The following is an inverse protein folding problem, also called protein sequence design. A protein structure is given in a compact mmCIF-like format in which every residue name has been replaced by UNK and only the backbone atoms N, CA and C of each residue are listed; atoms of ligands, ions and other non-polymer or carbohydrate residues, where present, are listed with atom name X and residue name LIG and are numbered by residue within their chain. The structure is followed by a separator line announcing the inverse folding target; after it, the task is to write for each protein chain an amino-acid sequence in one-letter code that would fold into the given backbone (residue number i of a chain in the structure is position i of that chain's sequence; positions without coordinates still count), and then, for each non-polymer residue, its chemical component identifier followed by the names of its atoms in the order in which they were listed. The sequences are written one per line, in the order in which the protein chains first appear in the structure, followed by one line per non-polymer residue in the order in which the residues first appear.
data_IF_847386991122
#
_entry.id   IF_847386991122
#
_cell.length_a   1.000
_cell.length_b   1.000
_cell.length_c   1.000
_cell.angle_alpha   90.00
_cell.angle_beta   90.00
_cell.angle_gamma   90.00
#
_symmetry.space_group_name_H-M   'P 1'
#
loop_
_entity.id
_entity.type
_entity.pdbx_description
1 polymer ?
#
# COMPACT_ATOMS: atom_id res chain seq x y z
N UNK A 1 45.58 37.13 -70.63
CA UNK A 1 46.31 36.24 -69.19
C UNK A 1 44.97 35.87 -68.32
N UNK A 2 44.17 34.80 -68.26
CA UNK A 2 42.82 34.74 -67.81
C UNK A 2 43.84 33.36 -66.75
N UNK A 3 43.15 33.89 -65.46
CA UNK A 3 44.32 32.89 -64.09
C UNK A 3 42.57 32.14 -63.90
N UNK A 4 42.60 31.23 -64.35
CA UNK A 4 41.33 30.21 -63.42
C UNK A 4 42.06 29.66 -61.78
N UNK A 5 41.36 29.95 -61.20
CA UNK A 5 40.94 29.47 -59.72
C UNK A 5 39.91 28.02 -59.36
N UNK A 6 40.53 27.13 -59.50
CA UNK A 6 39.54 25.84 -59.57
C UNK A 6 39.30 25.81 -57.74
N UNK A 7 38.19 26.23 -57.47
CA UNK A 7 37.69 25.79 -55.83
C UNK A 7 37.57 24.59 -55.84
N UNK A 8 38.41 24.07 -54.49
CA UNK A 8 38.16 23.01 -54.04
C UNK A 8 37.49 22.74 -52.94
N UNK A 9 36.07 21.51 -53.37
CA UNK A 9 35.13 21.58 -51.76
C UNK A 9 35.57 20.23 -51.53
N UNK A 10 36.01 20.83 -50.45
CA UNK A 10 35.96 19.66 -49.48
C UNK A 10 34.74 19.37 -48.37
N UNK A 11 34.13 17.99 -48.58
CA UNK A 11 33.15 17.79 -47.88
C UNK A 11 33.34 16.69 -47.07
N UNK A 12 33.07 17.77 -45.93
CA UNK A 12 33.31 16.81 -44.38
C UNK A 12 31.97 16.34 -44.22
N UNK A 13 31.93 14.67 -44.81
CA UNK A 13 30.84 13.52 -43.77
C UNK A 13 31.33 14.01 -42.91
N UNK A 14 30.61 14.62 -41.67
CA UNK A 14 30.09 14.37 -40.43
C UNK A 14 29.51 13.07 -40.19
N UNK A 15 30.47 11.99 -40.19
CA UNK A 15 29.84 10.45 -39.52
C UNK A 15 29.07 11.33 -38.05
N UNK A 16 28.11 10.90 -38.45
CA UNK A 16 27.10 11.10 -36.64
C UNK A 16 27.22 9.52 -36.51
N UNK A 17 27.69 9.23 -35.37
CA UNK A 17 28.07 8.46 -34.69
C UNK A 17 26.36 8.08 -33.85
N UNK A 18 25.44 7.31 -34.57
CA UNK A 18 24.30 7.32 -33.81
C UNK A 18 24.62 6.19 -32.61
N UNK A 19 24.62 6.90 -31.14
CA UNK A 19 24.81 6.20 -30.01
C UNK A 19 23.89 5.02 -30.05
N UNK A 20 23.98 4.01 -30.58
CA UNK A 20 23.20 2.26 -30.72
C UNK A 20 23.78 1.64 -28.98
N UNK A 21 24.26 2.30 -28.02
CA UNK A 21 24.45 1.71 -26.84
C UNK A 21 23.51 2.51 -25.51
N UNK A 22 22.83 3.27 -25.88
CA UNK A 22 21.50 3.34 -24.75
C UNK A 22 21.07 2.67 -24.14
N UNK A 23 20.43 1.45 -25.63
CA UNK A 23 18.99 0.31 -25.32
C UNK A 23 19.60 -0.61 -24.58
N UNK A 24 20.85 -1.10 -24.44
CA UNK A 24 21.44 -2.56 -23.97
C UNK A 24 20.96 -3.00 -22.79
N UNK A 25 20.76 -1.77 -21.74
CA UNK A 25 20.81 -2.14 -20.65
C UNK A 25 19.02 -2.50 -20.32
N UNK A 26 18.20 -2.11 -21.06
CA UNK A 26 16.97 -1.93 -20.85
C UNK A 26 16.71 -3.69 -21.36
N UNK A 27 15.61 -3.92 -20.53
CA UNK A 27 14.94 -5.34 -20.89
C UNK A 27 13.20 -5.52 -20.40
N UNK A 28 12.40 -6.29 -21.41
CA UNK A 28 11.23 -6.39 -20.74
C UNK A 28 10.92 -7.38 -20.42
N UNK A 29 9.51 -7.28 -19.41
CA UNK A 29 9.10 -8.83 -19.64
C UNK A 29 7.03 -8.42 -19.82
N UNK A 30 6.51 -9.18 -19.53
CA UNK A 30 4.96 -9.04 -19.32
C UNK A 30 4.24 -9.67 -18.49
N UNK A 31 3.63 -9.36 -17.25
CA UNK A 31 3.14 -9.85 -16.25
C UNK A 31 1.54 -9.42 -16.01
N UNK A 32 0.86 -10.64 -16.12
CA UNK A 32 -0.92 -10.31 -15.13
C UNK A 32 -0.77 -11.51 -14.29
N UNK A 33 -1.35 -10.52 -13.04
CA UNK A 33 -1.53 -10.94 -11.86
C UNK A 33 -2.53 -10.03 -11.10
N UNK A 34 -4.00 -10.54 -12.09
CA UNK A 34 -5.39 -10.14 -11.73
C UNK A 34 -6.07 -8.60 -12.05
N UNK A 35 -6.08 -7.91 -11.79
CA UNK A 35 -6.63 -6.50 -12.02
C UNK A 35 -5.58 -5.79 -12.32
N UNK A 36 -4.98 -5.39 -13.93
CA UNK A 36 -3.60 -4.42 -14.14
C UNK A 36 -3.61 -3.14 -13.69
N UNK A 37 -4.79 -2.44 -13.08
CA UNK A 37 -4.19 -1.10 -12.44
C UNK A 37 -3.24 -1.19 -10.83
N UNK A 38 -3.88 -1.79 -10.48
CA UNK A 38 -3.08 -2.33 -9.38
C UNK A 38 -1.48 -2.80 -9.44
N UNK A 39 -1.16 -3.48 -10.49
CA UNK A 39 0.14 -4.22 -10.96
C UNK A 39 0.34 -3.27 -11.61
N UNK A 40 0.34 -2.53 -12.10
CA UNK A 40 0.81 -1.36 -13.06
C UNK A 40 1.76 -0.09 -11.69
N UNK A 41 0.86 0.60 -10.81
CA UNK A 41 0.98 0.69 -10.00
C UNK A 41 2.24 0.45 -9.36
N UNK A 42 2.42 -0.90 -8.84
CA UNK A 42 3.12 -1.91 -7.98
C UNK A 42 4.77 -1.75 -9.29
N UNK A 43 4.49 -2.40 -9.69
CA UNK A 43 5.97 -2.02 -10.69
C UNK A 43 6.27 -0.98 -11.00
N UNK A 44 5.79 0.32 -11.21
CA UNK A 44 6.39 1.90 -11.43
C UNK A 44 7.00 2.30 -10.19
N UNK A 45 6.45 1.81 -9.11
CA UNK A 45 7.00 2.24 -7.62
C UNK A 45 7.98 0.90 -7.53
N UNK A 46 9.29 0.40 -8.31
CA UNK A 46 10.15 -0.34 -8.21
C UNK A 46 10.80 0.82 -8.86
N UNK A 47 12.42 0.66 -7.77
CA UNK A 47 13.52 1.35 -8.59
C UNK A 47 14.19 0.70 -9.31
N UNK A 48 14.44 1.05 -10.58
CA UNK A 48 14.86 0.74 -12.04
C UNK A 48 13.89 0.15 -12.85
N UNK A 49 12.84 0.52 -12.76
CA UNK A 49 11.59 0.06 -13.43
C UNK A 49 11.51 2.00 -14.12
N UNK A 50 11.77 1.20 -15.52
CA UNK A 50 11.89 2.75 -16.15
C UNK A 50 10.21 3.05 -17.05
N UNK A 51 9.17 1.62 -17.25
CA UNK A 51 8.00 1.92 -17.79
C UNK A 51 7.10 0.99 -17.33
N UNK A 52 6.06 0.96 -17.11
CA UNK A 52 4.91 0.16 -17.06
C UNK A 52 3.74 0.33 -17.80
N UNK A 53 3.18 -0.57 -18.53
CA UNK A 53 2.32 -0.08 -19.45
C UNK A 53 1.30 -1.12 -19.17
N UNK A 54 0.05 -1.08 -18.82
CA UNK A 54 -1.63 -1.99 -18.84
C UNK A 54 -1.93 -1.90 -20.51
N UNK A 55 -2.25 -3.51 -20.69
CA UNK A 55 -2.67 -4.28 -21.45
C UNK A 55 -3.15 -5.07 -21.52
N UNK A 56 -3.18 -6.01 -22.68
CA UNK A 56 -3.76 -7.25 -22.99
C UNK A 56 -3.07 -8.44 -23.69
N UNK A 57 -2.89 -9.30 -23.37
CA UNK A 57 -1.88 -10.66 -24.26
C UNK A 57 -2.55 -11.93 -23.92
N UNK A 58 -1.56 -12.88 -24.84
CA UNK A 58 -2.31 -14.27 -25.04
C UNK A 58 -3.64 -14.70 -24.76
N UNK A 59 -4.10 -13.48 -25.85
CA UNK A 59 -5.86 -14.59 -26.42
C UNK A 59 -5.86 -14.64 -28.12
N UNK A 60 -7.03 -15.17 -28.32
CA UNK A 60 -6.86 -15.34 -30.05
C UNK A 60 -7.57 -14.06 -31.45
N UNK A 61 -8.13 -13.09 -30.54
CA UNK A 61 -8.65 -11.95 -30.85
C UNK A 61 -7.37 -10.86 -31.18
N UNK A 62 -7.56 -10.31 -32.42
CA UNK A 62 -6.68 -9.38 -32.74
C UNK A 62 -7.44 -7.99 -32.41
N UNK A 63 -6.58 -7.37 -31.70
CA UNK A 63 -7.04 -5.86 -31.44
C UNK A 63 -8.14 -6.00 -30.04
N UNK A 64 -7.50 -6.65 -29.21
CA UNK A 64 -8.64 -6.84 -28.22
C UNK A 64 -9.10 -5.31 -27.62
N UNK A 65 -10.07 -5.42 -27.01
CA UNK A 65 -10.72 -4.08 -25.93
C UNK A 65 -11.22 -4.61 -24.68
N UNK A 66 -11.01 -3.77 -23.59
CA UNK A 66 -11.70 -4.21 -22.02
C UNK A 66 -13.61 -4.40 -22.38
N UNK A 67 -13.88 -4.44 -23.20
CA UNK A 67 -15.55 -4.28 -23.28
C UNK A 67 -15.49 -6.01 -24.09
N UNK A 68 -14.27 -6.26 -24.87
CA UNK A 68 -14.74 -7.65 -25.43
C UNK A 68 -14.17 -8.78 -23.93
N UNK A 69 -12.86 -8.44 -23.84
CA UNK A 69 -11.96 -9.20 -22.96
C UNK A 69 -13.51 -9.81 -21.49
N UNK A 70 -14.00 -8.96 -21.26
CA UNK A 70 -15.04 -8.94 -19.74
C UNK A 70 -15.96 -9.44 -20.13
N UNK A 71 -16.40 -9.71 -21.15
CA UNK A 71 -18.28 -9.92 -21.49
C UNK A 71 -18.37 -11.44 -21.01
N UNK A 72 -19.40 -11.95 -20.17
CA UNK A 72 -19.65 -12.85 -19.94
C UNK A 72 -19.78 -14.51 -20.56
N UNK A 73 -19.50 -14.43 -21.79
CA UNK A 73 -19.37 -15.77 -22.66
C UNK A 73 -17.46 -15.67 -22.73
N UNK A 74 -16.54 -14.76 -22.67
CA UNK A 74 -15.14 -15.01 -22.75
C UNK A 74 -15.16 -14.85 -20.86
N UNK A 75 -15.57 -15.05 -20.18
CA UNK A 75 -15.05 -15.38 -18.42
C UNK A 75 -14.35 -16.65 -18.11
N UNK A 76 -15.18 -17.67 -19.08
CA UNK A 76 -14.59 -18.95 -18.85
C UNK A 76 -13.64 -19.55 -20.05
N UNK A 77 -13.65 -18.75 -21.21
CA UNK A 77 -12.83 -18.89 -22.61
C UNK A 77 -11.26 -18.81 -22.47
N UNK A 78 -10.54 -20.19 -22.78
CA UNK A 78 -9.49 -20.18 -22.09
C UNK A 78 -8.38 -19.53 -23.57
N UNK A 79 -9.15 -18.84 -24.52
CA UNK A 79 -8.98 -18.22 -25.73
C UNK A 79 -8.81 -16.53 -25.50
N UNK A 80 -9.59 -16.19 -24.13
CA UNK A 80 -9.48 -15.05 -23.73
C UNK A 80 -8.18 -14.44 -23.68
N UNK A 81 -8.10 -12.96 -23.70
CA UNK A 81 -6.94 -12.11 -23.52
C UNK A 81 -6.85 -12.10 -21.92
N UNK A 82 -5.70 -12.15 -21.06
CA UNK A 82 -5.42 -12.01 -20.21
C UNK A 82 -5.23 -10.12 -19.60
N UNK A 83 -5.38 -9.81 -18.59
CA UNK A 83 -5.28 -8.60 -18.22
C UNK A 83 -3.64 -8.46 -17.90
N UNK A 84 -2.79 -7.82 -18.66
CA UNK A 84 -1.24 -7.53 -18.57
C UNK A 84 -0.65 -6.63 -18.17
N UNK A 85 0.63 -6.50 -17.30
CA UNK A 85 1.35 -4.86 -17.36
C UNK A 85 2.80 -5.63 -18.11
N UNK A 86 3.32 -4.66 -19.55
CA UNK A 86 4.31 -4.79 -20.14
C UNK A 86 5.51 -3.72 -19.16
N UNK A 87 6.03 -4.72 -18.51
CA UNK A 87 7.23 -3.59 -18.04
C UNK A 87 8.97 -3.93 -18.31
N UNK A 88 9.00 -2.33 -18.66
CA UNK A 88 10.58 -2.09 -19.24
C UNK A 88 11.13 -1.58 -17.91
N UNK A 89 12.37 -2.35 -17.93
CA UNK A 89 13.37 -2.27 -16.54
C UNK A 89 14.73 -1.97 -17.06
N UNK A 90 15.56 -1.33 -15.98
CA UNK A 90 17.43 -1.48 -16.33
C UNK A 90 17.52 -2.63 -15.49
N UNK A 91 18.33 -3.49 -16.34
CA UNK A 91 18.43 -4.26 -15.69
C UNK A 91 20.15 -4.84 -14.60
N UNK A 92 20.90 -3.03 -14.91
CA UNK A 92 22.24 -3.07 -13.68
C UNK A 92 21.25 -2.32 -12.67
N UNK A 93 20.12 -2.26 -12.94
CA UNK A 93 19.66 -1.52 -11.24
C UNK A 93 18.71 -2.40 -10.82
N UNK A 94 17.80 -3.17 -11.59
CA UNK A 94 16.78 -4.27 -10.83
C UNK A 94 16.77 -5.38 -11.80
N UNK A 95 17.46 -6.07 -11.07
CA UNK A 95 17.06 -7.89 -11.71
C UNK A 95 15.97 -8.44 -11.46
N UNK A 96 16.25 -9.02 -13.09
CA UNK A 96 14.85 -10.27 -13.58
C UNK A 96 14.20 -10.46 -12.50
N UNK A 97 15.39 -11.63 -11.79
CA UNK A 97 14.70 -12.46 -10.40
C UNK A 97 13.91 -11.02 -9.44
N UNK A 98 14.45 -10.52 -9.23
CA UNK A 98 13.18 -9.21 -8.27
C UNK A 98 12.01 -9.33 -8.55
N UNK A 99 12.16 -9.01 -10.09
CA UNK A 99 10.67 -8.64 -11.00
C UNK A 99 9.53 -9.31 -10.75
N UNK A 100 9.98 -11.22 -11.00
CA UNK A 100 9.42 -11.88 -10.77
C UNK A 100 9.56 -12.49 -9.13
N UNK A 101 10.23 -11.97 -8.28
CA UNK A 101 9.82 -11.93 -6.62
C UNK A 101 8.66 -11.13 -6.58
N UNK A 102 8.63 -9.88 -6.66
CA UNK A 102 7.68 -8.93 -6.69
C UNK A 102 6.21 -9.85 -6.90
N UNK A 103 5.91 -10.17 -8.87
CA UNK A 103 5.07 -10.63 -9.35
C UNK A 103 4.18 -11.42 -8.13
N UNK A 104 5.16 -12.64 -7.30
CA UNK A 104 4.57 -13.79 -6.54
C UNK A 104 4.25 -13.07 -5.36
N UNK A 105 5.06 -11.94 -4.73
CA UNK A 105 4.41 -11.63 -3.69
C UNK A 105 3.38 -10.78 -3.57
N UNK A 106 2.80 -10.55 -5.29
CA UNK A 106 2.17 -9.06 -4.96
C UNK A 106 0.30 -9.56 -5.38
N UNK A 107 0.03 -11.10 -5.23
CA UNK A 107 -0.80 -12.04 -5.81
C UNK A 107 -0.89 -13.48 -5.15
N UNK A 108 -2.11 -14.05 -5.41
CA UNK A 108 -2.12 -15.28 -4.48
C UNK A 108 -1.73 -16.53 -6.45
N UNK A 109 -0.89 -16.80 -7.02
CA UNK A 109 -0.13 -17.43 -7.88
C UNK A 109 -1.49 -18.86 -7.70
N UNK A 110 -1.76 -19.43 -6.50
CA UNK A 110 -2.77 -20.32 -6.24
C UNK A 110 -4.03 -20.41 -7.63
N UNK A 111 -4.15 -19.40 -7.49
CA UNK A 111 -5.79 -19.03 -7.94
C UNK A 111 -5.83 -19.03 -9.27
N UNK A 112 -6.67 -19.83 -9.88
CA UNK A 112 -7.15 -20.38 -11.24
C UNK A 112 -8.16 -19.46 -11.59
N UNK A 113 -7.90 -18.55 -12.98
CA UNK A 113 -8.27 -17.75 -13.68
C UNK A 113 -9.30 -17.04 -12.80
N UNK A 114 -8.82 -15.93 -11.76
CA UNK A 114 -8.81 -15.26 -11.01
C UNK A 114 -8.52 -14.96 -10.08
N UNK A 115 -8.47 -13.45 -8.87
CA UNK A 115 -7.98 -13.03 -8.24
C UNK A 115 -8.81 -12.71 -6.97
N UNK A 116 -8.49 -13.19 -6.18
CA UNK A 116 -10.06 -12.93 -4.64
C UNK A 116 -11.46 -12.50 -5.51
N UNK A 117 -12.20 -11.72 -5.70
CA UNK A 117 -13.42 -11.46 -6.04
C UNK A 117 -13.60 -11.19 -7.97
N UNK A 118 -12.22 -11.01 -8.17
CA UNK A 118 -11.59 -10.83 -9.85
C UNK A 118 -12.09 -11.90 -10.07
N UNK A 119 -13.10 -12.72 -11.17
CA UNK A 119 -13.33 -13.92 -11.46
C UNK A 119 -13.46 -14.05 -13.03
N UNK A 120 -12.46 -14.82 -13.78
CA UNK A 120 -12.30 -14.75 -15.10
C UNK A 120 -11.10 -15.01 -15.87
N UNK A 121 -11.00 -15.99 -17.03
CA UNK A 121 -9.90 -16.38 -17.39
C UNK A 121 -8.56 -14.90 -17.80
N UNK A 122 -9.51 -13.94 -17.83
CA UNK A 122 -8.86 -12.11 -17.75
C UNK A 122 -7.56 -12.36 -16.63
N UNK A 123 -8.18 -12.71 -15.53
CA UNK A 123 -7.42 -12.23 -14.26
C UNK A 123 -6.64 -13.43 -14.54
N UNK A 124 -5.88 -14.26 -14.70
CA UNK A 124 -5.27 -15.03 -15.33
C UNK A 124 -3.92 -14.70 -14.19
N UNK A 125 -3.45 -15.73 -13.72
CA UNK A 125 -1.66 -15.85 -13.03
C UNK A 125 -1.00 -15.76 -14.26
N UNK A 126 -0.16 -15.03 -14.92
CA UNK A 126 0.71 -15.33 -16.45
C UNK A 126 1.96 -14.65 -16.29
N UNK A 127 3.31 -15.42 -16.77
CA UNK A 127 4.39 -14.56 -17.03
C UNK A 127 4.44 -14.69 -18.52
N UNK A 128 4.89 -13.69 -19.31
CA UNK A 128 5.00 -13.98 -21.22
C UNK A 128 6.64 -13.28 -20.79
N UNK A 129 7.48 -14.51 -21.55
CA UNK A 129 8.85 -13.44 -21.25
C UNK A 129 9.36 -13.38 -22.58
N UNK A 130 10.06 -12.17 -22.83
CA UNK A 130 10.37 -11.61 -24.12
C UNK A 130 11.90 -12.32 -24.71
N UNK A 131 12.80 -13.16 -24.14
CA UNK A 131 13.36 -13.48 -24.27
C UNK A 131 13.63 -14.82 -23.87
N UNK A 132 14.17 -16.04 -24.92
CA UNK A 132 14.23 -17.46 -23.81
C UNK A 132 15.40 -17.47 -22.33
N UNK A 133 16.43 -16.71 -22.67
CA UNK A 133 17.41 -16.27 -21.35
C UNK A 133 16.41 -15.97 -20.26
N UNK A 134 15.53 -14.94 -20.29
CA UNK A 134 14.42 -15.23 -18.86
C UNK A 134 13.95 -16.63 -18.32
N UNK A 135 13.83 -17.40 -18.65
CA UNK A 135 12.98 -18.56 -18.95
C UNK A 135 13.64 -19.37 -17.83
N UNK A 136 14.83 -19.22 -17.52
CA UNK A 136 15.66 -20.48 -15.90
C UNK A 136 15.53 -19.76 -15.38
N UNK A 137 15.93 -17.95 -15.00
CA UNK A 137 15.38 -16.82 -13.87
C UNK A 137 13.58 -17.34 -13.46
N UNK A 138 12.99 -17.62 -14.70
CA UNK A 138 11.54 -17.68 -13.91
C UNK A 138 11.11 -18.79 -13.57
N UNK A 139 11.29 -19.67 -14.02
CA UNK A 139 11.36 -21.13 -13.38
C UNK A 139 11.71 -21.20 -11.89
N UNK A 140 13.49 -21.16 -11.84
CA UNK A 140 13.98 -20.84 -10.18
C UNK A 140 13.32 -20.57 -9.37
N UNK A 141 12.70 -19.35 -9.59
CA UNK A 141 11.81 -18.12 -8.96
C UNK A 141 10.59 -18.65 -8.68
N UNK A 142 9.64 -19.67 -9.73
CA UNK A 142 8.62 -20.21 -9.19
C UNK A 142 8.89 -21.28 -8.46
N UNK A 143 9.70 -22.41 -8.80
CA UNK A 143 9.67 -23.08 -7.81
C UNK A 143 10.45 -23.27 -6.71
N UNK A 144 11.08 -22.19 -5.95
CA UNK A 144 11.24 -21.55 -4.66
C UNK A 144 10.14 -21.21 -4.12
N UNK A 145 9.15 -20.44 -4.58
CA UNK A 145 8.38 -19.54 -4.31
C UNK A 145 7.34 -20.47 -4.03
N UNK A 146 7.05 -21.94 -5.10
CA UNK A 146 5.82 -22.99 -4.77
C UNK A 146 6.79 -23.79 -3.62
N UNK A 147 7.37 -23.97 -3.26
CA UNK A 147 8.46 -24.30 -1.74
C UNK A 147 8.09 -24.11 -0.68
N UNK A 148 7.97 -22.22 -0.96
CA UNK A 148 7.19 -21.83 0.22
C UNK A 148 6.11 -21.31 0.72
N UNK A 149 4.81 -21.07 -0.75
CA UNK A 149 3.98 -21.87 -0.60
C UNK A 149 3.36 -22.70 0.30
N UNK A 150 4.00 -23.79 -0.22
CA UNK A 150 3.77 -25.39 0.44
C UNK A 150 4.35 -25.49 1.88
N UNK A 151 4.93 -25.01 2.18
CA UNK A 151 5.60 -24.60 3.85
C UNK A 151 4.37 -23.85 4.50
N UNK A 152 3.86 -22.76 3.88
CA UNK A 152 2.87 -22.58 4.14
C UNK A 152 1.11 -22.97 4.31
N UNK A 153 1.63 -24.45 3.67
CA UNK A 153 -0.33 -24.80 3.52
C UNK A 153 -1.06 -24.84 2.64
N UNK A 154 -0.46 -23.62 1.24
CA UNK A 154 -0.86 -23.26 0.04
C UNK A 154 -0.95 -24.50 -1.30
N UNK A 155 -1.81 -24.00 -2.14
CA UNK A 155 -1.42 -25.33 -3.08
C UNK A 155 -0.54 -24.62 -4.15
N UNK A 156 -0.94 -25.71 -5.68
CA UNK A 156 -0.07 -25.18 -5.94
C UNK A 156 -0.11 -23.90 -6.96
N UNK A 157 0.94 -23.41 -7.09
CA UNK A 157 1.45 -22.23 -8.66
C UNK A 157 0.39 -22.77 -9.53
N UNK A 158 -0.57 -21.86 -9.82
CA UNK A 158 -1.84 -21.82 -11.64
C UNK A 158 -0.90 -20.82 -12.35
N UNK A 159 -0.30 -20.11 -12.18
CA UNK A 159 1.04 -19.16 -13.38
C UNK A 159 1.23 -20.06 -14.31
N UNK A 160 0.20 -19.59 -15.78
CA UNK A 160 1.01 -19.98 -17.25
C UNK A 160 2.35 -19.22 -17.52
N UNK A 161 3.63 -19.93 -17.71
CA UNK A 161 4.45 -19.55 -18.10
C UNK A 161 4.96 -20.10 -19.67
N UNK A 162 4.76 -18.75 -20.08
CA UNK A 162 5.41 -18.94 -22.23
C UNK A 162 6.05 -17.80 -22.78
N UNK A 163 6.44 -18.17 -23.83
CA UNK A 163 6.91 -16.92 -24.63
C UNK A 163 5.79 -15.81 -24.75
N UNK A 164 6.00 -14.54 -24.85
CA UNK A 164 5.32 -13.60 -25.52
C UNK A 164 5.39 -13.26 -27.34
N UNK A 165 3.42 -13.76 -27.43
CA UNK A 165 3.52 -13.57 -28.62
C UNK A 165 3.12 -12.29 -28.99
N UNK A 166 2.25 -11.50 -28.90
CA UNK A 166 1.44 -10.28 -28.57
C UNK A 166 1.20 -9.96 -27.44
N UNK A 167 1.36 -8.47 -27.75
CA UNK A 167 1.11 -7.49 -26.41
C UNK A 167 0.52 -6.41 -27.09
N UNK A 168 -1.25 -5.96 -26.92
CA UNK A 168 -1.97 -4.73 -27.27
C UNK A 168 -2.17 -4.17 -26.25
N UNK A 169 -1.75 -2.96 -25.87
CA UNK A 169 -1.73 -1.47 -24.89
C UNK A 169 -3.50 -1.61 -24.71
N UNK A 170 -3.70 -1.04 -23.63
CA UNK A 170 -5.19 -0.94 -22.99
C UNK A 170 -5.62 0.61 -23.28
N UNK A 171 -6.62 0.56 -23.54
CA UNK A 171 -7.15 1.99 -23.67
C UNK A 171 -6.90 3.18 -22.67
N UNK A 172 -6.32 4.15 -23.68
CA UNK A 172 -5.94 5.65 -22.53
C UNK A 172 -6.81 5.73 -20.94
N UNK A 173 -7.66 5.45 -20.57
CA UNK A 173 -8.54 5.30 -19.64
C UNK A 173 -7.79 4.32 -18.85
N UNK A 174 -6.98 3.42 -18.43
CA UNK A 174 -6.46 2.15 -17.98
C UNK A 174 -5.37 2.74 -17.82
N UNK A 175 -4.31 3.34 -18.57
CA UNK A 175 -2.78 3.78 -18.35
C UNK A 175 -2.80 4.63 -16.91
N UNK A 176 -2.28 4.16 -15.96
CA UNK A 176 -2.21 5.39 -14.81
C UNK A 176 -3.35 5.22 -14.11
N UNK A 177 -4.10 4.58 -14.05
CA UNK A 177 -5.46 4.32 -13.37
C UNK A 177 -5.69 4.71 -11.95
N UNK A 178 -4.97 4.49 -11.21
CA UNK A 178 -5.02 4.40 -9.93
C UNK A 178 -4.10 5.95 -9.64
N UNK A 179 -3.40 6.59 -10.25
CA UNK A 179 -2.64 7.74 -9.89
C UNK A 179 -3.79 8.70 -10.41
N UNK A 180 -4.45 8.28 -11.32
CA UNK A 180 -5.59 9.18 -12.11
C UNK A 180 -6.62 8.64 -10.99
N UNK A 181 -7.04 8.00 -10.48
CA UNK A 181 -7.89 7.62 -9.83
C UNK A 181 -7.75 7.27 -8.06
N UNK A 182 -6.92 8.11 -7.40
CA UNK A 182 -6.82 6.88 -5.93
C UNK A 182 -7.44 6.50 -5.31
N UNK A 183 -8.51 6.81 -5.27
CA UNK A 183 -9.70 6.30 -4.46
C UNK A 183 -10.40 4.49 -5.25
N UNK A 184 -9.41 4.85 -6.19
CA UNK A 184 -9.99 3.31 -7.40
C UNK A 184 -9.93 2.23 -6.50
N UNK A 185 -10.64 1.15 -7.03
CA UNK A 185 -10.45 -0.59 -6.89
C UNK A 185 -9.18 -1.03 -6.92
N UNK A 186 -8.48 -1.17 -5.86
CA UNK A 186 -7.17 -2.08 -5.88
C UNK A 186 -7.16 -2.53 -4.76
N UNK A 187 -7.62 -4.11 -4.40
CA UNK A 187 -7.27 -4.94 -3.52
C UNK A 187 -6.11 -5.44 -3.55
N UNK A 188 -5.66 -5.91 -2.35
CA UNK A 188 -4.27 -6.69 -2.00
C UNK A 188 -4.91 -7.94 -2.00
N UNK A 189 -4.56 -8.82 -2.94
CA UNK A 189 -5.20 -10.13 -3.04
C UNK A 189 -3.64 -11.15 -2.86
N UNK A 190 -2.85 -10.94 -1.92
CA UNK A 190 -1.22 -11.55 -2.04
C UNK A 190 -1.38 -12.52 -0.80
N UNK A 191 -0.77 -13.74 -0.63
CA UNK A 191 -0.66 -14.88 0.25
C UNK A 191 0.30 -14.61 1.44
N UNK A 192 0.49 -13.29 1.51
CA UNK A 192 1.64 -12.33 2.88
C UNK A 192 3.12 -13.61 2.62
N UNK A 193 3.01 -14.92 1.88
CA UNK A 193 4.22 -15.25 1.41
C UNK A 193 5.13 -14.40 1.01
N UNK A 194 6.38 -15.08 1.20
CA UNK A 194 7.87 -13.48 1.07
C UNK A 194 8.94 -14.52 0.79
N UNK A 195 9.63 -14.52 -0.39
CA UNK A 195 11.17 -14.81 -0.50
C UNK A 195 11.99 -14.43 0.77
N UNK A 196 12.40 -15.61 1.12
CA UNK A 196 13.56 -15.71 2.55
C UNK A 196 14.68 -14.68 1.72
N UNK A 197 14.88 -13.43 1.53
CA UNK A 197 15.64 -12.16 1.14
C UNK A 197 16.59 -12.73 2.30
N UNK A 198 17.56 -13.04 2.75
CA UNK A 198 18.76 -13.08 3.72
C UNK A 198 19.28 -11.59 4.06
N UNK A 199 18.73 -10.40 3.44
CA UNK A 199 19.10 -9.08 3.53
C UNK A 199 17.28 -8.61 4.08
N UNK A 200 16.60 -9.47 4.53
CA UNK A 200 15.35 -8.61 5.43
C UNK A 200 15.73 -8.29 7.19
N UNK A 201 16.39 -6.98 7.13
CA UNK A 201 16.79 -6.68 8.65
C UNK A 201 15.14 -7.16 9.39
N UNK A 202 15.50 -7.58 10.43
CA UNK A 202 14.55 -8.41 10.96
C UNK A 202 13.95 -7.24 11.96
N UNK A 203 12.89 -6.90 12.04
CA UNK A 203 12.74 -5.47 12.73
C UNK A 203 12.26 -6.22 14.37
N UNK A 204 13.14 -5.37 15.04
CA UNK A 204 12.51 -5.50 16.44
C UNK A 204 11.54 -5.53 16.83
N UNK A 205 10.71 -6.12 17.13
CA UNK A 205 9.61 -5.75 18.05
C UNK A 205 9.08 -5.85 19.12
N UNK A 206 10.50 -5.84 20.31
CA UNK A 206 10.77 -6.20 21.28
C UNK A 206 9.98 -4.94 22.47
N UNK A 207 9.56 -3.92 21.60
CA UNK A 207 9.24 -2.80 22.22
C UNK A 207 7.58 -3.04 21.99
N UNK A 208 7.42 -3.41 21.37
CA UNK A 208 5.75 -3.85 21.20
C UNK A 208 5.01 -5.16 21.95
N UNK A 209 6.14 -6.10 22.92
CA UNK A 209 5.79 -6.58 23.65
C UNK A 209 5.54 -6.14 25.27
N UNK A 210 5.85 -4.67 25.84
CA UNK A 210 5.49 -4.60 26.42
C UNK A 210 4.41 -3.12 26.55
N UNK A 211 3.44 -3.21 27.42
CA UNK A 211 2.03 -2.50 27.35
C UNK A 211 1.34 -2.90 26.02
N UNK A 212 0.75 -0.99 25.74
CA UNK A 212 -0.01 -1.42 25.22
C UNK A 212 0.14 -0.85 23.66
N UNK A 213 0.17 -1.14 22.69
CA UNK A 213 0.67 -0.76 21.03
C UNK A 213 -0.25 -0.90 20.37
N UNK A 214 -0.11 -0.34 19.01
CA UNK A 214 -1.10 -0.03 17.90
C UNK A 214 0.16 -0.79 16.84
N UNK A 215 -0.19 -2.29 15.77
CA UNK A 215 0.54 -2.17 15.08
C UNK A 215 -1.13 -1.99 13.64
N UNK A 216 -0.27 -1.49 12.58
CA UNK A 216 -0.86 -1.03 11.07
C UNK A 216 -0.59 -2.32 10.17
N UNK A 217 -0.54 -3.07 10.00
CA UNK A 217 -0.06 -3.85 8.58
C UNK A 217 -0.71 -2.84 7.40
N UNK A 218 0.28 -2.68 6.89
CA UNK A 218 0.57 -2.15 5.53
C UNK A 218 0.96 -3.36 4.26
N UNK A 219 0.04 -2.95 2.84
CA UNK A 219 0.67 -3.15 2.17
C UNK A 219 2.11 -3.05 1.72
N UNK A 220 3.16 -3.92 0.67
CA UNK A 220 4.70 -3.41 0.51
C UNK A 220 3.97 -2.76 -0.25
N UNK A 221 3.45 -2.93 -1.61
CA UNK A 221 2.91 -1.80 -2.59
C UNK A 221 2.22 -1.13 -2.54
N UNK A 222 1.89 -0.40 -3.21
CA UNK A 222 0.62 0.98 -3.17
C UNK A 222 -0.48 0.57 -2.80
N UNK A 223 -1.51 0.94 -1.47
CA UNK A 223 -2.62 0.41 -0.68
C UNK A 223 -3.10 1.98 -0.75
N UNK A 224 -4.18 2.43 -1.14
CA UNK A 224 -5.03 4.03 -1.29
C UNK A 224 -5.85 3.65 -0.23
N UNK A 225 -6.24 2.57 0.70
CA UNK A 225 -6.85 2.73 2.20
C UNK A 225 -6.24 2.69 3.15
N UNK A 226 -4.61 2.08 2.78
CA UNK A 226 -3.03 2.65 3.69
C UNK A 226 -3.34 3.85 3.71
N UNK A 227 -2.75 4.35 2.33
CA UNK A 227 -2.74 6.05 2.21
C UNK A 227 -3.16 7.01 2.84
N UNK A 228 -4.93 6.80 2.50
CA UNK A 228 -6.11 7.45 3.23
C UNK A 228 -5.83 7.11 4.89
N UNK A 229 -5.55 5.96 5.16
CA UNK A 229 -5.54 6.01 6.79
C UNK A 229 -4.20 6.55 7.67
N UNK A 230 -2.86 6.75 6.52
CA UNK A 230 -2.17 7.30 7.34
C UNK A 230 -2.60 8.81 7.17
N UNK A 231 -3.29 9.48 5.98
CA UNK A 231 -3.47 10.74 5.98
C UNK A 231 -4.42 11.25 7.37
N UNK A 232 -5.54 10.82 7.15
CA UNK A 232 -6.94 10.80 8.18
C UNK A 232 -6.64 10.42 9.64
N UNK A 233 -5.30 9.76 9.80
CA UNK A 233 -5.27 9.36 11.14
C UNK A 233 -4.01 9.45 11.88
N UNK A 234 -2.96 8.65 10.79
CA UNK A 234 -1.73 8.23 11.83
C UNK A 234 -0.90 9.76 11.43
N UNK A 235 -0.98 10.58 10.37
CA UNK A 235 -0.16 11.38 10.75
C UNK A 235 -0.43 12.82 11.31
N UNK A 236 -1.54 12.77 12.04
CA UNK A 236 -1.78 13.17 13.33
C UNK A 236 -2.14 13.29 14.31
N UNK A 237 -1.64 11.58 14.36
CA UNK A 237 -1.85 11.06 15.58
C UNK A 237 -0.31 11.23 17.10
N UNK A 238 -0.48 11.41 17.89
CA UNK A 238 0.14 11.88 19.05
C UNK A 238 0.10 11.14 20.28
N UNK A 239 -0.47 10.22 19.98
CA UNK A 239 -1.12 9.47 21.09
C UNK A 239 0.02 8.58 22.36
N UNK A 240 -0.07 8.51 23.50
CA UNK A 240 0.88 7.73 24.33
C UNK A 240 1.38 6.14 23.66
N UNK A 241 0.21 5.69 23.07
CA UNK A 241 0.07 4.33 22.80
C UNK A 241 0.95 4.48 21.61
N UNK A 242 1.91 3.44 21.10
CA UNK A 242 3.18 3.60 20.24
C UNK A 242 2.39 3.14 19.01
N UNK A 243 2.13 3.93 18.35
CA UNK A 243 1.40 3.35 16.53
C UNK A 243 2.78 2.57 15.65
N UNK A 244 2.80 1.64 14.62
CA UNK A 244 3.84 1.33 14.10
C UNK A 244 3.00 0.75 13.19
N UNK A 245 4.21 1.07 11.56
CA UNK A 245 3.47 0.45 10.37
C UNK A 245 4.35 -0.83 10.00
N UNK A 246 3.47 -1.88 9.81
CA UNK A 246 4.32 -3.32 9.23
C UNK A 246 4.02 -4.11 8.25
N UNK A 247 4.52 -5.15 7.76
CA UNK A 247 3.98 -5.93 6.42
C UNK A 247 3.79 -6.74 6.94
N UNK A 248 3.29 -7.64 6.50
CA UNK A 248 2.62 -9.15 7.04
C UNK A 248 3.72 -9.77 7.65
N UNK A 249 5.03 -9.94 6.83
CA UNK A 249 6.26 -10.45 7.41
C UNK A 249 7.22 -10.06 8.79
N UNK A 250 6.50 -8.82 9.14
CA UNK A 250 7.65 -8.18 10.15
C UNK A 250 6.79 -8.51 11.17
N UNK A 251 6.01 -9.13 11.21
CA UNK A 251 5.23 -9.24 12.85
C UNK A 251 5.86 -10.50 13.93
N UNK A 252 7.12 -10.69 13.24
CA UNK A 252 7.78 -11.47 14.40
C UNK A 252 7.40 -11.24 15.94
N UNK A 253 7.60 -12.28 17.03
CA UNK A 253 7.70 -11.82 18.58
C UNK A 253 6.28 -11.36 18.97
N UNK A 254 4.98 -11.54 18.16
CA UNK A 254 3.81 -10.99 18.05
C UNK A 254 3.14 -11.87 18.22
N UNK A 255 2.41 -12.18 18.82
CA UNK A 255 0.61 -12.82 18.89
C UNK A 255 -0.36 -12.41 18.23
N UNK A 256 -0.80 -12.66 17.19
CA UNK A 256 -1.63 -11.87 16.17
C UNK A 256 -2.17 -13.08 15.21
N UNK A 257 -3.89 -13.01 15.82
CA UNK A 257 -4.72 -14.10 15.55
C UNK A 257 -5.35 -13.57 14.18
N UNK A 258 -5.51 -12.44 13.92
CA UNK A 258 -5.92 -11.73 12.76
C UNK A 258 -5.03 -11.86 11.60
N UNK A 259 -5.95 -12.12 9.92
CA UNK A 259 -5.45 -12.48 8.92
C UNK A 259 -4.58 -11.27 8.34
N UNK A 260 -3.82 -11.34 8.15
CA UNK A 260 -2.44 -10.53 8.03
C UNK A 260 -2.10 -10.24 6.13
N UNK A 261 -3.60 -11.09 5.42
CA UNK A 261 -3.64 -10.52 3.89
C UNK A 261 -4.77 -9.26 3.91
N UNK A 262 -5.25 -8.54 4.64
CA UNK A 262 -6.22 -7.59 4.30
C UNK A 262 -5.66 -6.21 4.73
N UNK A 263 -5.11 -5.24 3.67
CA UNK A 263 -4.86 -3.81 4.43
C UNK A 263 -5.68 -2.55 3.89
N UNK A 264 -5.45 -1.92 4.87
CA UNK A 264 -4.71 -1.84 6.05
C UNK A 264 -5.49 -2.69 7.34
N UNK A 265 -4.64 -3.55 8.09
CA UNK A 265 -5.15 -3.95 9.27
C UNK A 265 -4.78 -3.47 10.31
N UNK A 266 -5.73 -2.73 11.31
CA UNK A 266 -5.34 -2.16 12.23
C UNK A 266 -5.39 -3.22 13.88
N UNK A 267 -4.64 -3.58 14.43
CA UNK A 267 -4.60 -4.65 15.08
C UNK A 267 -4.10 -3.63 16.26
N UNK A 268 -4.90 -3.80 17.69
CA UNK A 268 -4.52 -3.19 19.08
C UNK A 268 -3.77 -4.15 20.02
N UNK A 269 -2.49 -4.19 20.43
CA UNK A 269 -1.80 -5.32 21.00
C UNK A 269 -2.10 -4.49 22.64
N UNK A 270 -1.82 -6.16 23.50
CA UNK A 270 -1.16 -5.48 24.81
C UNK A 270 -0.70 -6.32 25.67
N UNK A 271 0.38 -6.11 25.34
CA UNK A 271 2.00 -7.17 25.96
C UNK A 271 2.21 -8.27 25.01
N UNK A 272 2.32 -7.74 23.46
CA UNK A 272 2.96 -8.11 21.90
C UNK A 272 1.29 -9.02 21.85
N UNK A 273 0.09 -9.22 22.50
CA UNK A 273 -0.88 -9.91 21.93
C UNK A 273 -2.08 -9.49 21.67
N UNK A 274 -2.71 -9.73 20.78
CA UNK A 274 -3.91 -9.14 19.84
C UNK A 274 -4.69 -9.00 20.73
N UNK A 275 -5.67 -7.99 21.01
CA UNK A 275 -6.94 -7.95 21.94
C UNK A 275 -7.83 -7.70 20.99
N UNK A 276 -7.67 -6.86 19.74
CA UNK A 276 -8.78 -6.62 19.00
C UNK A 276 -8.15 -6.01 17.76
N UNK A 277 -9.18 -6.19 16.58
CA UNK A 277 -8.59 -5.66 14.92
C UNK A 277 -9.44 -5.13 14.30
N UNK A 278 -9.26 -4.86 13.27
CA UNK A 278 -9.96 -3.80 12.01
C UNK A 278 -9.39 -4.19 10.77
N UNK A 279 -10.10 -4.54 10.16
CA UNK A 279 -9.63 -5.16 8.76
C UNK A 279 -10.26 -4.25 7.72
N UNK A 280 -9.23 -3.48 6.80
CA UNK A 280 -9.85 -2.03 6.17
C UNK A 280 -9.78 -0.97 6.72
N UNK A 281 -10.01 -0.20 5.75
CA UNK A 281 -9.72 1.43 5.85
C UNK A 281 -10.84 1.70 7.29
N UNK A 282 -10.25 2.08 8.37
CA UNK A 282 -10.57 3.12 9.43
C UNK A 282 -10.76 4.14 9.76
N UNK A 283 -12.29 5.13 9.59
CA UNK A 283 -12.60 6.11 9.84
C UNK A 283 -11.59 6.86 11.18
N UNK A 284 -11.53 8.22 11.17
CA UNK A 284 -10.84 8.61 12.28
C UNK A 284 -11.69 8.58 13.39
N UNK A 285 -13.32 8.62 13.50
CA UNK A 285 -14.10 8.70 14.27
C UNK A 285 -14.35 7.25 15.05
N UNK A 286 -14.10 6.29 14.31
CA UNK A 286 -14.19 5.00 14.70
C UNK A 286 -12.96 4.85 15.54
N UNK A 287 -11.69 5.16 14.59
CA UNK A 287 -10.07 4.71 15.51
C UNK A 287 -10.10 5.29 16.52
N UNK A 288 -10.85 6.58 16.90
CA UNK A 288 -10.63 7.46 17.81
C UNK A 288 -11.79 6.60 19.59
N UNK A 289 -12.68 6.50 18.89
CA UNK A 289 -13.38 6.08 19.92
C UNK A 289 -13.02 4.07 20.39
N UNK A 290 -12.50 3.47 19.17
CA UNK A 290 -11.85 1.98 19.47
C UNK A 290 -10.48 2.20 20.38
N UNK A 291 -9.89 3.51 19.83
CA UNK A 291 -8.55 3.82 20.98
C UNK A 291 -8.99 4.19 22.29
N UNK A 292 -10.04 4.72 22.84
CA UNK A 292 -10.82 5.42 24.20
C UNK A 292 -11.10 4.51 24.58
N UNK A 293 -11.82 3.37 23.92
CA UNK A 293 -12.22 1.95 24.52
C UNK A 293 -11.17 1.42 25.31
N UNK A 294 -9.95 1.23 24.45
CA UNK A 294 -8.39 0.38 24.87
C UNK A 294 -7.75 1.03 25.96
N UNK A 295 -7.72 2.60 25.42
CA UNK A 295 -6.88 3.05 26.25
C UNK A 295 -7.62 2.77 27.84
N UNK A 296 -8.94 3.59 27.80
CA UNK A 296 -9.75 4.13 29.09
C UNK A 296 -10.60 3.26 29.72
N UNK A 297 -10.95 2.14 28.85
CA UNK A 297 -11.73 0.82 29.25
C UNK A 297 -12.89 1.66 29.28
N UNK A 298 -14.04 1.27 30.47
CA UNK A 298 -15.46 1.53 31.28
C UNK A 298 -15.16 2.40 31.92
N UNK A 299 -14.14 4.06 31.73
CA UNK A 299 -13.89 4.69 33.28
C UNK A 299 -15.15 6.14 32.50
N UNK A 300 -15.06 6.63 33.76
CA UNK A 300 -15.89 8.29 33.67
C UNK A 300 -15.03 8.42 32.19
N UNK A 301 -14.26 8.65 31.97
CA UNK A 301 -13.05 9.68 31.11
C UNK A 301 -13.61 8.97 29.61
N UNK A 302 -13.85 7.61 29.76
CA UNK A 302 -14.26 7.19 28.31
C UNK A 302 -15.81 7.39 28.06
N UNK A 303 -16.64 7.59 29.12
CA UNK A 303 -18.30 8.16 29.29
C UNK A 303 -18.30 9.58 28.38
N UNK A 304 -17.00 10.48 29.41
CA UNK A 304 -17.40 11.91 29.09
C UNK A 304 -16.56 12.36 27.44
N UNK A 305 -15.85 11.37 26.94
CA UNK A 305 -15.28 11.64 25.70
C UNK A 305 -16.31 11.18 24.70
N UNK A 306 -17.27 10.30 24.98
CA UNK A 306 -17.43 9.30 23.73
C UNK A 306 -19.11 9.28 23.86
N UNK A 307 -19.59 9.31 25.27
CA UNK A 307 -20.93 9.30 25.58
C UNK A 307 -22.11 10.37 26.32
N UNK A 308 -20.94 11.39 25.92
CA UNK A 308 -21.70 12.91 26.44
C UNK A 308 -22.00 13.08 28.23
N UNK A 309 -21.47 12.44 28.73
CA UNK A 309 -20.81 12.27 30.06
C UNK A 309 -20.19 13.39 30.55
N UNK A 310 -20.37 13.97 31.48
CA UNK A 310 -19.73 15.45 32.66
C UNK A 310 -18.90 14.78 33.78
N UNK A 311 -18.08 15.41 33.81
CA UNK A 311 -16.88 15.47 35.43
C UNK A 311 -17.87 15.97 36.46
N UNK A 312 -17.93 15.34 37.48
CA UNK A 312 -18.48 16.58 38.98
C UNK A 312 -17.99 17.64 38.46
N UNK A 313 -18.54 18.90 38.82
CA UNK A 313 -17.89 20.07 39.53
C UNK A 313 -16.99 19.60 41.04
N UNK A 314 -15.85 20.54 40.59
CA UNK A 314 -14.86 20.88 41.47
C UNK A 314 -13.79 19.17 41.54
N UNK A 315 -14.39 18.37 41.15
CA UNK A 315 -13.44 16.90 41.09
C UNK A 315 -12.14 16.86 41.37
N UNK A 316 -11.65 15.91 41.83
CA UNK A 316 -10.28 15.69 41.84
C UNK A 316 -9.27 16.22 40.86
N UNK A 317 -9.91 15.90 39.66
CA UNK A 317 -8.77 16.23 38.00
C UNK A 317 -9.20 17.99 38.14
N UNK A 318 -10.53 19.07 38.54
CA UNK A 318 -10.40 20.10 38.67
C UNK A 318 -9.51 20.85 39.90
N UNK A 319 -9.32 19.82 40.86
CA UNK A 319 -8.33 20.78 42.57
C UNK A 319 -6.90 20.49 41.40
N UNK A 320 -6.56 19.34 41.33
CA UNK A 320 -5.00 19.30 40.51
C UNK A 320 -4.59 20.21 39.63
N UNK A 321 -5.54 20.33 38.19
CA UNK A 321 -5.10 21.02 37.24
C UNK A 321 -5.52 22.52 37.35
N UNK A 322 -6.54 23.15 38.07
CA UNK A 322 -6.58 24.61 38.29
C UNK A 322 -5.53 25.27 38.43
N UNK A 323 -3.91 24.96 38.93
CA UNK A 323 -2.94 25.76 39.34
C UNK A 323 -1.83 24.99 38.96
N UNK A 324 -1.79 24.07 37.95
CA UNK A 324 -0.90 23.83 37.15
C UNK A 324 0.20 24.88 36.69
N UNK A 325 1.45 24.45 36.53
CA UNK A 325 2.55 25.49 36.31
C UNK A 325 1.91 25.75 34.65
N UNK A 326 3.02 26.64 33.64
CA UNK A 326 2.76 26.83 32.66
C UNK A 326 2.98 25.50 31.42
N UNK A 327 1.93 25.36 30.87
CA UNK A 327 2.11 24.50 29.72
C UNK A 327 0.92 24.22 28.73
N UNK A 328 0.76 23.13 28.38
CA UNK A 328 -0.15 22.84 27.60
C UNK A 328 -1.20 21.72 27.75
N UNK A 329 -2.26 21.68 27.85
CA UNK A 329 -3.64 20.96 28.25
C UNK A 329 -3.62 19.99 26.64
N UNK A 330 -3.45 18.80 26.56
CA UNK A 330 -3.45 18.04 25.43
C UNK A 330 -4.71 17.25 25.70
N UNK A 331 -5.23 16.59 24.46
CA UNK A 331 -5.92 15.48 24.51
C UNK A 331 -6.01 14.22 24.36
N UNK A 332 -6.09 13.43 25.58
CA UNK A 332 -5.62 12.62 25.94
C UNK A 332 -5.17 11.01 25.57
N UNK A 333 -6.28 10.92 24.21
CA UNK A 333 -5.65 10.25 23.04
C UNK A 333 -4.83 10.29 22.18
N UNK A 334 -5.52 11.14 20.62
CA UNK A 334 -4.42 11.62 19.85
C UNK A 334 -3.19 12.21 20.04
N UNK A 335 -3.08 13.09 21.87
CA UNK A 335 -1.92 13.76 21.92
C UNK A 335 -1.92 15.37 21.32
N UNK A 336 -3.15 15.52 20.98
CA UNK A 336 -3.08 17.05 20.39
C UNK A 336 -3.32 18.31 21.04
N UNK A 337 -2.51 18.88 21.31
CA UNK A 337 -2.66 20.42 22.11
C UNK A 337 -3.96 20.77 22.13
N UNK A 338 -4.20 21.30 22.38
CA UNK A 338 -5.93 21.83 22.95
C UNK A 338 -5.86 22.98 24.07
N UNK A 339 -5.28 23.39 24.71
CA UNK A 339 -5.55 24.56 25.25
C UNK A 339 -4.07 24.66 25.66
N UNK A 340 -3.92 26.12 25.67
CA UNK A 340 -2.82 26.66 26.78
C UNK A 340 -3.05 27.47 28.05
N UNK A 341 -2.40 27.01 29.43
CA UNK A 341 -2.52 27.52 30.73
C UNK A 341 -2.56 28.68 30.83
N UNK A 342 -2.08 29.30 29.57
CA UNK A 342 -2.00 31.48 29.90
C UNK A 342 -3.18 31.32 29.41
N UNK A 343 -4.19 31.13 28.65
CA UNK A 343 -5.65 31.34 28.25
C UNK A 343 -6.65 30.57 29.75
N UNK A 344 -6.06 29.88 30.58
CA UNK A 344 -6.54 29.52 31.64
C UNK A 344 -7.58 31.22 32.62
N UNK A 345 -8.71 31.15 32.93
CA UNK A 345 -9.24 31.47 33.82
C UNK A 345 -10.28 31.04 34.58
N UNK A 346 -10.24 31.79 36.58
CA UNK A 346 -11.10 31.74 37.05
C UNK A 346 -13.07 31.71 36.44
N UNK A 347 -13.64 30.81 36.15
CA UNK A 347 -15.12 31.11 35.70
C UNK A 347 -16.03 30.76 36.80
N UNK A 348 -15.37 29.74 38.25
CA UNK A 348 -16.33 29.55 39.34
C UNK A 348 -17.38 28.95 39.01
N UNK A 349 -17.44 28.20 37.74
CA UNK A 349 -18.60 26.90 37.39
C UNK A 349 -17.75 25.79 38.00
N UNK A 350 -16.98 25.32 38.74
CA UNK A 350 -16.20 24.33 38.89
C UNK A 350 -15.66 23.48 37.77
N UNK A 351 -15.19 23.65 36.55
CA UNK A 351 -14.62 23.22 35.41
C UNK A 351 -13.61 24.50 35.49
N UNK A 352 -12.73 23.51 34.34
CA UNK A 352 -11.57 24.19 33.80
C UNK A 352 -12.07 25.00 32.72
N UNK A 353 -11.75 26.50 32.97
CA UNK A 353 -11.89 27.71 31.44
C UNK A 353 -11.09 27.91 31.03
N UNK A 354 -11.40 28.28 29.77
CA UNK A 354 -9.97 28.75 28.46
C UNK A 354 -10.52 29.97 27.86
N UNK A 355 -10.01 30.92 27.74
CA UNK A 355 -10.61 32.42 26.69
C UNK A 355 -10.70 31.53 25.17
N UNK A 356 -9.46 30.74 24.58
CA UNK A 356 -9.66 30.43 23.73
C UNK A 356 -9.10 28.75 23.41
N UNK A 357 -9.09 28.21 22.30
CA UNK A 357 -8.56 26.73 22.09
C UNK A 357 -6.98 27.48 21.72
N UNK A 358 -6.35 26.33 21.40
CA UNK A 358 -5.10 26.67 20.43
C UNK A 358 -5.69 26.61 18.87
N UNK A 359 -5.25 27.21 18.12
CA UNK A 359 -5.54 27.64 16.99
C UNK A 359 -5.78 26.10 16.17
N UNK A 360 -7.03 26.12 15.43
CA UNK A 360 -7.23 24.50 14.56
C UNK A 360 -7.33 23.26 15.82
N UNK A 361 -7.47 23.47 16.69
CA UNK A 361 -7.50 22.12 17.93
C UNK A 361 -8.24 21.43 18.06
N UNK A 362 -9.69 22.70 17.64
CA UNK A 362 -11.11 22.58 18.23
C UNK A 362 -12.10 22.74 17.36
N UNK A 363 -13.16 22.44 16.69
CA UNK A 363 -14.10 23.13 16.54
C UNK A 363 -15.50 23.34 17.13
N UNK A 364 -16.45 24.04 16.62
CA UNK A 364 -17.44 24.05 17.69
C UNK A 364 -18.88 23.53 16.87
N UNK A 365 -19.58 22.93 17.42
CA UNK A 365 -21.06 22.43 16.99
C UNK A 365 -22.16 23.25 18.07
N UNK A 366 -23.05 23.27 17.73
CA UNK A 366 -24.37 23.89 18.26
C UNK A 366 -24.70 22.67 19.44
N UNK A 367 -25.27 23.43 20.73
CA UNK A 367 -25.22 22.04 21.90
C UNK A 367 -27.12 22.25 21.62
N UNK A 368 -27.53 21.48 21.26
CA UNK A 368 -29.13 20.48 21.34
C UNK A 368 -29.24 20.04 22.21
N UNK A 369 -28.64 20.10 23.47
CA UNK A 369 -29.10 19.33 24.46
C UNK A 369 -29.91 20.04 25.68
N UNK A 370 -30.51 21.24 25.26
CA UNK A 370 -31.31 22.06 26.33
C UNK A 370 -32.45 22.63 25.87
#
# INVERSE_FOLDING_TARGET
MKKNITSLLLIFCLHVASDENSTSHLESIVLGSGCFWGAEKGYEALNGVEDAVSGYSDGYNIEPTYREITKIKNRFNDDNHAEVVKVTYNKEVISLRSLIEHFYESHDPTQLNRQGNDIGTQYRSIILYTKPSQKKVIDDTTNEFQSLLTEKGFGKIQTVIKPLDSFYIAEEYHQDYIKKNPNGYCPDHSTGVVFNNKNQQQIDNSHLTNGKAIVVIDARDYCPYCEKFKYDVADSYQGSIPMVFRNADQLNDLSIDSPSWATPTIIFLENGVEKFSHQGYMESELFYKTLGKFKLGNSEAYDVAFNQGTDARFCKEYQIFKNTPDGVFIDKLSGVPLFDTKDRFVSKSGWLSFTAPIANSTYELPDNSY
#
